data_IF_252605087031
#
_entry.id   IF_252605087031
#
_cell.length_a   1.000
_cell.length_b   1.000
_cell.length_c   1.000
_cell.angle_alpha   90.00
_cell.angle_beta   90.00
_cell.angle_gamma   90.00
#
_symmetry.space_group_name_H-M   'P 1'
#
loop_
_entity.id
_entity.type
_entity.pdbx_description
1 polymer ?
#
# COMPACT_ATOMS: atom_id res chain seq x y z
N UNK A 1 -9.86 -2.77 -12.04
CA UNK A 1 -9.28 -3.85 -12.36
C UNK A 1 -7.88 -3.57 -12.33
N UNK A 2 -6.83 -4.32 -11.58
CA UNK A 2 -5.79 -4.31 -11.65
C UNK A 2 -4.94 -5.02 -10.47
N UNK A 3 -5.28 -5.42 -9.31
CA UNK A 3 -4.58 -6.23 -7.91
C UNK A 3 -5.01 -7.73 -8.40
N UNK A 4 -5.81 -8.61 -8.76
CA UNK A 4 -6.21 -10.05 -9.42
C UNK A 4 -5.29 -10.22 -10.18
N UNK A 5 -5.28 -9.75 -11.65
CA UNK A 5 -4.23 -9.99 -12.98
C UNK A 5 -2.85 -9.50 -12.76
N UNK A 6 -2.76 -8.82 -11.69
CA UNK A 6 -1.04 -9.03 -11.11
C UNK A 6 -0.78 -9.76 -10.61
N UNK A 7 -1.81 -10.20 -9.41
CA UNK A 7 -1.21 -11.39 -8.82
C UNK A 7 -1.10 -12.73 -9.52
N UNK A 8 -1.74 -12.30 -10.72
CA UNK A 8 -2.06 -13.79 -11.31
C UNK A 8 -0.81 -13.71 -12.16
N UNK A 9 0.05 -13.44 -12.90
CA UNK A 9 1.27 -12.66 -13.46
C UNK A 9 2.52 -12.76 -12.63
N UNK A 10 2.21 -12.22 -11.51
CA UNK A 10 3.23 -12.56 -10.21
C UNK A 10 3.42 -14.52 -10.02
N UNK A 11 2.84 -14.92 -9.60
CA UNK A 11 2.20 -16.32 -9.43
C UNK A 11 2.94 -17.10 -10.76
N UNK A 12 2.59 -16.55 -11.86
CA UNK A 12 2.91 -17.44 -13.11
C UNK A 12 4.40 -17.20 -13.34
N UNK A 13 4.63 -16.00 -12.89
CA UNK A 13 6.24 -16.08 -13.65
C UNK A 13 6.93 -16.64 -11.95
N UNK A 14 6.53 -16.62 -10.94
CA UNK A 14 7.08 -17.42 -9.66
C UNK A 14 7.24 -18.96 -10.30
N UNK A 15 5.95 -19.43 -10.85
CA UNK A 15 6.19 -20.97 -11.02
C UNK A 15 7.40 -21.09 -11.78
N UNK A 16 7.71 -20.20 -13.20
CA UNK A 16 8.56 -20.58 -14.10
C UNK A 16 10.12 -20.00 -13.95
N UNK A 17 10.63 -19.24 -12.93
CA UNK A 17 11.75 -18.53 -12.19
C UNK A 17 12.05 -19.48 -11.16
N UNK A 18 10.98 -19.96 -10.05
CA UNK A 18 11.71 -20.08 -8.76
C UNK A 18 12.23 -21.94 -9.07
N UNK A 19 13.28 -22.35 -8.89
CA UNK A 19 13.47 -23.34 -9.45
C UNK A 19 13.54 -23.94 -7.92
N UNK A 20 12.73 -24.27 -7.49
CA UNK A 20 12.83 -24.58 -6.09
C UNK A 20 11.59 -24.94 -5.02
N UNK A 21 11.24 -25.62 -3.98
CA UNK A 21 9.93 -25.40 -3.35
C UNK A 21 10.61 -24.17 -2.24
N UNK A 22 11.46 -23.27 -2.05
CA UNK A 22 11.66 -22.29 -1.40
C UNK A 22 11.79 -20.86 -2.55
N UNK A 23 11.22 -20.22 -2.63
CA UNK A 23 11.15 -18.44 -3.45
C UNK A 23 12.06 -17.77 -2.90
N UNK A 24 13.37 -17.68 -3.80
CA UNK A 24 14.64 -16.64 -3.68
C UNK A 24 14.09 -15.05 -3.99
N UNK A 25 14.30 -14.11 -3.31
CA UNK A 25 14.00 -12.59 -3.68
C UNK A 25 14.53 -12.61 -5.36
N UNK A 26 15.50 -13.14 -5.86
CA UNK A 26 15.85 -13.32 -7.22
C UNK A 26 15.19 -14.03 -8.42
N UNK A 27 13.99 -14.67 -7.68
CA UNK A 27 12.97 -15.49 -8.20
C UNK A 27 11.71 -14.20 -8.50
N UNK A 28 11.63 -13.23 -7.79
CA UNK A 28 10.97 -12.52 -8.09
C UNK A 28 10.96 -11.77 -9.58
N UNK A 29 9.55 -11.39 -10.05
CA UNK A 29 9.40 -10.60 -10.93
C UNK A 29 10.29 -9.25 -10.72
N UNK A 30 10.76 -8.46 -11.85
CA UNK A 30 11.27 -6.71 -11.79
C UNK A 30 10.37 -5.80 -11.31
N UNK A 31 8.96 -6.12 -12.20
CA UNK A 31 7.60 -5.52 -11.28
C UNK A 31 7.86 -5.50 -9.96
N UNK A 32 7.70 -6.04 -8.97
CA UNK A 32 7.50 -6.32 -7.75
C UNK A 32 9.14 -5.88 -6.87
N UNK A 33 10.19 -6.01 -7.64
CA UNK A 33 11.49 -5.67 -7.30
C UNK A 33 11.70 -3.95 -7.06
N UNK A 34 10.77 -3.25 -8.31
CA UNK A 34 10.88 -2.11 -8.26
C UNK A 34 9.26 -1.85 -8.05
N UNK A 35 8.36 -2.15 -6.95
CA UNK A 35 7.64 -1.67 -5.70
C UNK A 35 8.92 -0.89 -4.88
N UNK A 36 9.77 -0.57 -5.01
CA UNK A 36 10.51 0.74 -4.68
C UNK A 36 9.45 2.50 -5.10
N UNK A 37 8.70 2.36 -3.89
CA UNK A 37 8.48 3.81 -4.04
C UNK A 37 7.69 4.78 -5.13
N UNK A 38 6.38 4.67 -5.87
CA UNK A 38 5.97 5.90 -5.71
C UNK A 38 5.62 6.26 -4.30
N UNK A 39 6.73 7.07 -3.98
CA UNK A 39 7.14 7.96 -3.05
C UNK A 39 6.86 9.48 -4.47
N UNK A 40 5.59 9.30 -4.89
CA UNK A 40 5.34 10.46 -5.58
C UNK A 40 5.33 11.59 -4.56
N UNK A 41 5.89 12.50 -4.56
CA UNK A 41 6.07 13.48 -3.32
C UNK A 41 5.07 13.99 -2.41
N UNK A 42 4.75 13.88 -1.72
CA UNK A 42 3.81 14.12 -0.89
C UNK A 42 3.16 15.64 -1.24
N UNK A 43 2.40 15.46 -2.45
CA UNK A 43 1.67 16.84 -2.93
C UNK A 43 0.76 17.03 -2.79
N UNK A 44 -0.17 15.48 -2.21
CA UNK A 44 -1.48 15.85 -1.84
C UNK A 44 -1.83 14.56 -0.82
N UNK A 45 -1.70 15.07 0.57
CA UNK A 45 -1.89 14.45 1.60
C UNK A 45 -3.48 14.27 1.74
N UNK A 46 -4.47 14.76 0.69
CA UNK A 46 -5.69 14.28 0.84
C UNK A 46 -5.87 12.80 -0.08
N UNK A 47 -4.77 12.66 -1.12
CA UNK A 47 -5.45 11.81 -1.71
C UNK A 47 -4.68 10.32 -1.23
N UNK A 48 -4.11 10.57 0.25
CA UNK A 48 -3.07 9.42 0.92
C UNK A 48 -4.45 9.46 2.14
N UNK A 49 -4.68 10.26 2.44
CA UNK A 49 -5.87 9.97 3.69
C UNK A 49 -7.16 9.37 2.61
N UNK A 50 -7.66 9.61 1.95
CA UNK A 50 -8.85 8.60 1.06
C UNK A 50 -8.54 7.60 0.68
N UNK A 51 -6.79 7.40 0.00
CA UNK A 51 -6.57 6.04 0.30
C UNK A 51 -6.28 4.94 1.48
N UNK A 52 -6.01 5.70 2.52
CA UNK A 52 -5.91 5.30 3.99
C UNK A 52 -7.59 4.79 4.21
N UNK A 53 -8.68 5.60 4.44
CA UNK A 53 -9.72 5.55 4.55
C UNK A 53 -10.63 4.60 3.68
N UNK A 54 -10.35 4.00 2.34
CA UNK A 54 -10.67 2.95 1.84
C UNK A 54 -10.32 1.91 2.03
N UNK A 55 -8.80 1.78 2.30
CA UNK A 55 -8.09 0.22 3.11
C UNK A 55 -8.65 -0.19 4.53
N UNK A 56 -8.85 1.04 5.52
CA UNK A 56 -9.78 0.63 6.85
C UNK A 56 -11.05 0.31 6.98
N UNK A 57 -11.91 1.02 5.91
CA UNK A 57 -13.48 0.29 5.13
C UNK A 57 -13.13 -1.09 4.87
N UNK A 58 -12.26 -1.12 3.96
CA UNK A 58 -12.01 -2.73 3.15
C UNK A 58 -11.75 -3.77 4.07
N UNK A 59 -11.37 -3.13 5.45
CA UNK A 59 -10.54 -4.41 6.47
C UNK A 59 -12.04 -4.48 7.39
N UNK A 60 -13.11 -3.94 7.73
CA UNK A 60 -14.69 -3.88 8.24
C UNK A 60 -14.06 -3.21 9.31
N UNK A 61 -13.31 -1.48 9.30
CA UNK A 61 -13.05 -1.09 10.23
C UNK A 61 -14.04 0.11 10.30
N UNK A 62 -15.28 0.14 11.25
CA UNK A 62 -15.82 1.46 11.18
C UNK A 62 -15.41 2.56 12.61
N UNK A 63 -16.39 3.86 12.29
CA UNK A 63 -15.79 4.97 12.92
C UNK A 63 -15.03 5.24 12.72
N UNK A 64 -14.08 5.41 11.53
CA UNK A 64 -12.65 5.79 10.98
C UNK A 64 -12.58 7.45 11.75
N UNK A 65 -13.34 8.52 11.60
CA UNK A 65 -12.92 9.45 12.31
C UNK A 65 -13.28 9.57 13.89
N UNK A 66 -13.13 8.63 15.05
CA UNK A 66 -12.98 8.49 15.65
C UNK A 66 -11.52 8.72 16.13
N UNK A 67 -10.37 8.05 15.36
CA UNK A 67 -9.14 7.62 15.02
C UNK A 67 -8.47 8.99 14.23
N UNK A 68 -9.17 9.50 13.22
CA UNK A 68 -8.55 10.42 12.75
C UNK A 68 -8.98 11.90 13.02
N UNK A 69 -9.98 12.00 13.64
CA UNK A 69 -9.61 13.86 13.82
C UNK A 69 -9.45 13.80 15.01
N UNK A 70 -9.17 13.45 16.37
CA UNK A 70 -8.06 13.15 17.09
C UNK A 70 -6.94 13.75 16.95
N UNK A 71 -6.28 13.36 16.05
CA UNK A 71 -4.82 12.49 15.34
C UNK A 71 -4.76 13.96 14.28
N UNK A 72 -5.49 14.05 13.52
CA UNK A 72 -5.41 15.48 12.72
C UNK A 72 -5.22 16.81 13.54
N UNK A 73 -6.29 16.82 14.79
CA UNK A 73 -6.24 18.10 15.64
C UNK A 73 -4.68 18.52 15.77
N UNK A 74 -4.50 17.28 16.99
CA UNK A 74 -3.21 16.92 17.81
C UNK A 74 -2.05 17.84 16.66
N UNK A 75 -1.89 17.03 15.75
CA UNK A 75 -0.66 17.53 14.14
C UNK A 75 -0.86 19.22 13.86
N UNK A 76 -1.68 19.54 13.62
CA UNK A 76 -2.19 20.95 13.45
C UNK A 76 -1.62 21.73 14.68
N UNK A 77 -2.02 21.42 16.11
CA UNK A 77 -1.68 22.14 17.17
C UNK A 77 -0.43 22.26 17.69
N UNK A 78 0.12 20.88 17.61
CA UNK A 78 1.56 20.79 17.40
C UNK A 78 2.60 21.60 16.40
N UNK A 79 1.98 21.79 15.31
CA UNK A 79 2.74 22.61 14.04
C UNK A 79 2.62 23.99 13.76
N UNK A 80 1.60 24.30 14.76
CA UNK A 80 1.10 25.60 14.62
C UNK A 80 2.17 26.87 15.87
N UNK A 81 3.02 25.69 16.81
CA UNK A 81 3.65 26.68 17.81
C UNK A 81 4.87 26.83 17.49
#
# INVERSE_FOLDING_TARGET
PGNVRQLENTCRWITVMASGREVHISDLPPELLNLHQDASPVTNWEQALRQWADQALGRGQSSLLDSAVPTFERIMIETAL
#
